data_IF_885376570162
#
_entry.id   IF_885376570162
#
_cell.length_a   1.000
_cell.length_b   1.000
_cell.length_c   1.000
_cell.angle_alpha   90.00
_cell.angle_beta   90.00
_cell.angle_gamma   90.00
#
_symmetry.space_group_name_H-M   'P 1'
#
loop_
_entity.id
_entity.type
_entity.pdbx_description
1 polymer ?
#
# COMPACT_ATOMS: atom_id res chain seq x y z
N UNK A 1 12.35 -22.91 51.25
CA UNK A 1 12.57 -22.89 49.42
C UNK A 1 11.51 -23.77 48.94
N UNK A 2 11.26 -23.06 47.50
CA UNK A 2 11.72 -22.06 46.66
C UNK A 2 9.87 -22.14 46.09
N UNK A 3 9.85 -20.35 45.60
CA UNK A 3 8.57 -20.03 44.85
C UNK A 3 8.48 -20.39 43.68
N UNK A 4 7.41 -21.28 43.67
CA UNK A 4 6.90 -21.40 41.84
C UNK A 4 6.53 -19.97 41.16
N UNK A 5 7.37 -20.04 39.73
CA UNK A 5 6.77 -18.78 39.28
C UNK A 5 5.63 -18.44 38.76
N UNK A 6 4.86 -17.67 39.25
CA UNK A 6 3.56 -17.29 38.64
C UNK A 6 3.59 -16.91 37.30
N UNK A 7 2.36 -17.48 36.62
CA UNK A 7 2.51 -17.11 34.83
C UNK A 7 2.01 -15.77 35.23
N UNK A 8 3.50 -14.95 34.21
CA UNK A 8 2.75 -13.69 34.27
C UNK A 8 1.85 -13.30 33.29
N UNK A 9 0.87 -12.15 33.45
CA UNK A 9 -0.37 -11.71 32.58
C UNK A 9 0.77 -11.60 31.27
N UNK A 10 0.45 -12.39 30.20
CA UNK A 10 0.52 -11.53 28.92
C UNK A 10 0.09 -10.66 28.51
N UNK A 11 0.95 -9.46 29.13
CA UNK A 11 -0.22 -8.27 28.61
C UNK A 11 -1.20 -7.72 28.08
N UNK A 12 -2.33 -7.85 28.44
CA UNK A 12 -3.54 -7.79 27.58
C UNK A 12 -3.57 -6.42 26.56
N UNK A 13 -2.54 -5.48 26.82
CA UNK A 13 -2.63 -4.51 25.72
C UNK A 13 -1.65 -5.13 24.19
N UNK A 14 -0.74 -6.06 24.63
CA UNK A 14 -0.29 -6.95 23.29
C UNK A 14 -1.06 -7.81 22.67
N UNK A 15 -2.18 -7.88 23.21
CA UNK A 15 -3.16 -9.41 22.07
C UNK A 15 -4.21 -7.99 21.74
N UNK A 16 -4.66 -7.40 22.36
CA UNK A 16 -5.38 -5.91 22.28
C UNK A 16 -4.24 -5.34 21.31
N UNK A 17 -3.40 -4.90 20.66
CA UNK A 17 -2.38 -4.84 19.51
C UNK A 17 -2.62 -5.56 18.61
N UNK A 18 -2.23 -6.75 18.72
CA UNK A 18 -2.80 -7.64 17.79
C UNK A 18 -4.18 -7.70 16.78
N UNK A 19 -5.24 -7.89 18.03
CA UNK A 19 -6.38 -7.73 17.20
C UNK A 19 -6.80 -6.77 16.85
N UNK A 20 -6.41 -5.62 17.11
CA UNK A 20 -6.68 -4.26 16.24
C UNK A 20 -5.47 -4.72 15.15
N UNK A 21 -4.75 -4.71 15.07
CA UNK A 21 -3.48 -4.91 14.05
C UNK A 21 -4.22 -6.34 12.75
N UNK A 22 -4.58 -7.00 13.29
CA UNK A 22 -4.98 -8.03 12.90
C UNK A 22 -6.66 -8.63 11.94
N UNK A 23 -7.47 -7.79 12.97
CA UNK A 23 -8.72 -7.49 12.93
C UNK A 23 -8.75 -6.64 11.85
N UNK A 24 -8.35 -5.63 11.21
CA UNK A 24 -8.15 -4.86 10.37
C UNK A 24 -7.81 -5.41 8.76
N UNK A 25 -7.25 -6.46 9.04
CA UNK A 25 -5.97 -7.52 8.16
C UNK A 25 -7.70 -8.29 7.12
N UNK A 26 -8.36 -7.95 6.90
CA UNK A 26 -9.48 -8.22 5.95
C UNK A 26 -8.10 -9.03 4.48
N UNK A 27 -8.31 -9.87 4.66
CA UNK A 27 -7.66 -10.25 3.32
C UNK A 27 -8.09 -9.62 2.06
N UNK A 28 -9.25 -9.07 2.04
CA UNK A 28 -9.05 -7.65 0.86
C UNK A 28 -8.94 -6.41 1.12
N UNK A 29 -8.72 -6.04 2.27
CA UNK A 29 -8.19 -4.70 2.89
C UNK A 29 -6.68 -5.03 2.54
N UNK A 30 -6.26 -5.84 2.70
CA UNK A 30 -4.39 -6.26 2.69
C UNK A 30 -3.96 -6.24 0.94
N UNK A 31 -5.06 -6.62 0.37
CA UNK A 31 -4.56 -7.26 -1.17
C UNK A 31 -5.17 -5.90 -1.89
N UNK A 32 -5.65 -4.51 -1.01
CA UNK A 32 -6.18 -3.52 -1.47
C UNK A 32 -5.05 -2.32 -1.70
N UNK A 33 -4.51 -2.12 0.07
CA UNK A 33 -3.50 -1.61 0.27
C UNK A 33 -2.29 -1.81 -0.74
N UNK A 34 -1.40 -3.20 -1.12
CA UNK A 34 -0.89 -3.50 -1.93
C UNK A 34 -1.12 -3.35 -3.47
N UNK A 35 -2.14 -3.22 -3.95
CA UNK A 35 -2.58 -2.97 -5.19
C UNK A 35 -2.26 -1.04 -5.21
N UNK A 36 -2.74 -0.27 -4.31
CA UNK A 36 -2.94 0.53 -4.07
C UNK A 36 -1.42 1.58 -3.87
N UNK A 37 -0.21 0.71 -2.92
CA UNK A 37 0.89 1.49 -3.29
C UNK A 37 1.61 0.73 -4.51
N UNK A 38 1.25 -0.12 -4.98
CA UNK A 38 2.10 -0.76 -6.15
C UNK A 38 1.18 0.25 -7.73
N UNK A 39 -0.36 0.72 -7.69
CA UNK A 39 -0.34 1.88 -8.36
C UNK A 39 0.32 2.83 -7.89
N UNK A 40 0.99 3.37 -6.85
CA UNK A 40 1.79 4.53 -6.52
C UNK A 40 2.47 4.56 -7.22
N UNK A 41 3.43 3.73 -7.01
CA UNK A 41 4.54 3.53 -7.80
C UNK A 41 4.99 3.82 -8.89
N UNK A 42 3.74 2.95 -9.93
CA UNK A 42 3.69 2.86 -11.29
C UNK A 42 3.60 3.80 -11.86
N UNK A 43 2.62 5.06 -11.13
CA UNK A 43 2.34 6.20 -11.63
C UNK A 43 3.63 7.28 -11.76
N UNK A 44 4.12 7.19 -10.54
CA UNK A 44 5.60 8.00 -10.36
C UNK A 44 6.28 7.21 -11.80
N UNK A 45 6.42 6.13 -12.14
CA UNK A 45 7.30 5.46 -12.91
C UNK A 45 7.15 6.38 -14.55
N UNK A 46 5.33 6.12 -13.99
CA UNK A 46 5.23 6.63 -16.12
C UNK A 46 5.31 7.78 -16.08
N UNK A 47 4.81 9.11 -14.92
CA UNK A 47 5.49 10.72 -14.90
C UNK A 47 6.87 10.74 -15.07
N UNK A 48 7.71 9.85 -14.43
CA UNK A 48 9.08 9.99 -14.52
C UNK A 48 9.52 9.30 -16.58
N UNK A 49 9.32 8.47 -16.60
CA UNK A 49 8.97 7.93 -18.32
C UNK A 49 8.61 8.94 -19.15
N UNK A 50 7.78 9.62 -18.64
CA UNK A 50 7.23 11.54 -19.62
C UNK A 50 8.24 12.12 -19.77
N UNK A 51 8.67 12.74 -18.33
CA UNK A 51 10.36 13.12 -18.45
C UNK A 51 11.02 13.46 -19.65
N UNK A 52 10.93 12.20 -20.11
CA UNK A 52 12.34 11.39 -20.86
C UNK A 52 11.81 11.85 -22.36
N UNK A 53 12.93 12.97 -23.16
CA UNK A 53 12.55 13.18 -24.75
C UNK A 53 12.14 12.22 -25.74
N UNK A 54 13.00 11.52 -25.80
CA UNK A 54 13.33 10.26 -26.57
C UNK A 54 11.96 9.01 -26.06
N UNK A 55 11.82 9.04 -25.24
CA UNK A 55 10.53 8.44 -24.76
C UNK A 55 9.50 8.77 -24.72
N UNK A 56 8.99 9.85 -24.67
CA UNK A 56 8.03 11.33 -24.82
C UNK A 56 8.03 11.09 -26.38
N UNK A 57 8.62 11.11 -27.33
CA UNK A 57 8.50 11.17 -28.92
C UNK A 57 8.36 9.67 -29.38
N UNK A 58 8.06 8.75 -28.83
CA UNK A 58 7.95 7.24 -29.41
C UNK A 58 6.32 6.92 -28.32
N UNK A 59 6.47 7.42 -27.18
CA UNK A 59 5.34 6.59 -26.60
C UNK A 59 4.43 7.70 -25.46
N UNK A 60 4.12 8.65 -25.83
CA UNK A 60 3.74 10.17 -25.21
C UNK A 60 2.38 9.55 -25.55
N UNK A 61 1.73 9.37 -26.50
CA UNK A 61 0.41 9.33 -26.29
C UNK A 61 -0.32 7.88 -25.41
N UNK A 62 0.72 6.89 -25.21
CA UNK A 62 0.04 5.92 -24.18
C UNK A 62 0.67 6.70 -22.75
N UNK A 63 1.72 7.26 -22.46
CA UNK A 63 2.16 7.63 -21.37
C UNK A 63 1.22 9.02 -20.63
N UNK A 64 0.56 9.36 -22.03
CA UNK A 64 -0.72 10.60 -21.34
C UNK A 64 -1.74 10.30 -20.96
N UNK A 65 -2.15 8.94 -21.96
CA UNK A 65 -3.49 7.72 -21.72
C UNK A 65 -3.35 7.17 -20.01
N UNK A 66 -1.92 6.59 -20.04
CA UNK A 66 -1.53 6.12 -18.43
C UNK A 66 -1.56 7.06 -17.15
N UNK A 67 -1.25 8.25 -17.93
CA UNK A 67 -1.47 9.54 -16.59
C UNK A 67 -2.66 9.93 -16.70
N UNK A 68 -3.91 10.43 -17.19
CA UNK A 68 -4.90 10.23 -17.05
C UNK A 68 -5.74 8.89 -16.71
N UNK A 69 -5.51 8.13 -17.03
CA UNK A 69 -5.79 6.83 -16.05
C UNK A 69 -5.21 6.64 -14.54
N UNK A 70 -4.56 7.09 -14.19
CA UNK A 70 -3.61 7.05 -12.74
C UNK A 70 -4.55 7.92 -12.52
N UNK A 71 -4.46 9.37 -13.02
CA UNK A 71 -5.53 10.48 -12.35
C UNK A 71 -6.55 10.19 -11.79
N UNK A 72 -7.40 9.74 -12.64
CA UNK A 72 -8.92 9.46 -12.49
C UNK A 72 -8.76 8.33 -11.84
N UNK A 73 -8.29 7.07 -11.27
CA UNK A 73 -7.87 5.92 -10.28
C UNK A 73 -7.69 7.12 -8.73
N UNK A 74 -6.86 7.45 -9.09
CA UNK A 74 -6.40 8.18 -7.45
C UNK A 74 -7.65 9.20 -7.25
N UNK A 75 -8.43 9.72 -8.41
CA UNK A 75 -9.67 10.84 -7.96
C UNK A 75 -10.83 9.76 -7.32
N UNK A 76 -10.98 8.49 -7.93
CA UNK A 76 -12.07 7.94 -7.76
C UNK A 76 -11.73 7.11 -6.17
N UNK A 77 -10.61 6.88 -5.51
CA UNK A 77 -9.95 6.24 -4.41
C UNK A 77 -9.96 7.49 -3.42
N UNK A 78 -9.75 8.66 -3.81
CA UNK A 78 -9.33 9.74 -2.70
C UNK A 78 -11.24 10.53 -2.33
#
# INVERSE_FOLDING_TARGET
>A
MSSQPTPQPMARWRSQLHEIIFEADTPAGKLFDVVLIGSIILSVIVVILDSVPWIQFKYGAILYALEWFFTILFTIEY
#
